data_IF_282305697365
#
_entry.id   IF_282305697365
#
_cell.length_a   1.000
_cell.length_b   1.000
_cell.length_c   1.000
_cell.angle_alpha   90.00
_cell.angle_beta   90.00
_cell.angle_gamma   90.00
#
_symmetry.space_group_name_H-M   'P 1'
#
loop_
_entity.id
_entity.type
_entity.pdbx_description
1 polymer ?
#
# COMPACT_ATOMS: atom_id res chain seq x y z
N UNK A 1 47.28 17.06 60.99
CA UNK A 1 46.77 15.97 59.49
C UNK A 1 46.34 14.84 60.77
N UNK A 2 44.84 14.33 60.44
CA UNK A 2 44.32 12.89 60.25
C UNK A 2 43.28 13.18 59.84
N UNK A 3 43.34 12.02 58.41
CA UNK A 3 42.44 11.56 57.53
C UNK A 3 41.50 10.52 58.79
N UNK A 4 40.22 10.59 58.68
CA UNK A 4 39.54 9.28 59.05
C UNK A 4 38.39 8.72 57.88
N UNK A 5 37.96 7.69 57.76
CA UNK A 5 37.67 7.00 56.62
C UNK A 5 36.34 7.28 56.75
N UNK A 6 35.61 7.50 55.09
CA UNK A 6 34.46 7.34 55.40
C UNK A 6 34.19 5.74 54.82
N UNK A 7 33.47 4.52 55.99
CA UNK A 7 33.45 3.59 55.31
C UNK A 7 31.56 3.68 54.63
N UNK A 8 31.58 3.49 53.39
CA UNK A 8 30.44 3.21 52.66
C UNK A 8 29.54 1.96 53.13
N UNK A 9 28.35 1.74 53.85
CA UNK A 9 27.52 0.80 53.96
C UNK A 9 26.67 1.34 52.94
N UNK A 10 26.14 -0.12 52.23
CA UNK A 10 25.58 -0.34 51.35
C UNK A 10 24.52 -0.69 51.93
N UNK A 11 23.27 0.54 51.85
CA UNK A 11 21.95 0.40 52.26
C UNK A 11 21.29 -0.41 50.93
N UNK A 12 20.66 -1.14 51.27
CA UNK A 12 19.23 -1.52 49.87
C UNK A 12 18.28 -0.51 50.06
N UNK A 13 17.99 0.75 48.70
CA UNK A 13 17.29 1.76 48.51
C UNK A 13 15.95 0.76 48.09
N UNK A 14 14.77 1.20 49.30
CA UNK A 14 13.47 1.05 49.18
C UNK A 14 13.21 2.32 48.51
N UNK A 15 12.88 2.65 47.08
CA UNK A 15 12.59 3.55 46.88
C UNK A 15 11.03 3.93 46.93
N UNK A 16 10.97 4.74 47.99
CA UNK A 16 9.48 5.94 48.44
C UNK A 16 10.01 6.62 47.50
N UNK A 17 9.02 7.36 46.41
CA UNK A 17 8.90 8.47 45.31
C UNK A 17 9.04 9.56 46.15
N UNK A 18 9.95 10.29 45.70
CA UNK A 18 9.73 11.80 46.54
C UNK A 18 9.72 12.29 45.16
N UNK A 19 8.76 13.52 45.22
CA UNK A 19 9.08 14.51 43.79
C UNK A 19 9.54 15.59 44.20
N UNK A 20 10.46 16.06 43.98
CA UNK A 20 11.43 17.55 43.96
C UNK A 20 10.88 18.43 43.44
N UNK A 21 10.37 19.21 44.09
CA UNK A 21 9.69 20.63 43.79
C UNK A 21 10.67 21.39 43.62
N UNK A 22 11.63 22.03 42.84
CA UNK A 22 12.46 23.42 43.22
C UNK A 22 11.75 24.27 43.19
N UNK A 23 11.07 24.77 44.25
CA UNK A 23 10.22 26.50 44.35
C UNK A 23 11.39 27.43 44.31
N UNK A 24 11.50 28.22 43.45
CA UNK A 24 12.47 28.88 43.21
C UNK A 24 11.90 30.63 44.03
N UNK A 25 12.28 30.69 45.22
CA UNK A 25 12.04 31.55 46.48
C UNK A 25 13.04 32.49 46.78
N UNK A 26 13.18 33.81 46.42
CA UNK A 26 13.99 34.72 47.11
C UNK A 26 13.27 34.76 48.78
N UNK A 27 14.87 34.85 49.12
CA UNK A 27 14.82 35.02 50.44
C UNK A 27 13.66 36.52 51.12
N UNK A 28 12.47 36.30 51.58
CA UNK A 28 11.45 37.72 51.82
C UNK A 28 11.38 37.02 53.69
N UNK A 29 11.29 38.12 54.58
CA UNK A 29 11.60 38.06 55.71
C UNK A 29 9.99 37.66 56.50
N UNK A 30 8.85 37.02 55.87
CA UNK A 30 7.68 36.89 55.79
C UNK A 30 7.50 35.09 55.56
N UNK A 31 6.71 34.57 56.57
CA UNK A 31 6.25 33.20 56.41
C UNK A 31 5.79 32.96 55.25
N UNK A 32 6.08 32.28 54.18
CA UNK A 32 5.14 31.75 52.69
C UNK A 32 4.03 30.90 53.08
N UNK A 33 3.06 31.71 53.35
CA UNK A 33 1.63 30.71 52.90
C UNK A 33 1.77 29.84 52.17
N UNK A 34 2.15 28.85 51.23
CA UNK A 34 1.72 28.30 50.39
C UNK A 34 -0.03 27.35 50.56
N UNK A 35 -0.46 28.54 49.91
CA UNK A 35 -1.88 28.25 49.78
C UNK A 35 -2.14 26.59 49.31
N UNK A 36 -3.01 25.33 49.73
CA UNK A 36 -3.34 24.61 49.65
C UNK A 36 -4.30 24.31 48.11
N UNK A 37 -4.11 25.72 47.15
CA UNK A 37 -5.41 25.62 46.06
C UNK A 37 -4.72 25.05 44.78
N UNK A 38 -3.82 24.53 44.87
CA UNK A 38 -3.56 23.23 43.77
C UNK A 38 -2.89 21.77 44.05
N UNK A 39 -3.12 21.62 45.33
CA UNK A 39 -3.74 19.89 46.12
C UNK A 39 -4.78 19.48 46.00
N UNK A 40 -4.79 18.88 44.64
CA UNK A 40 -6.38 17.99 44.25
C UNK A 40 -6.96 16.73 45.60
N UNK A 41 -5.46 16.43 45.92
CA UNK A 41 -5.52 15.21 47.03
C UNK A 41 -5.48 15.54 48.16
N UNK A 42 -5.87 14.47 48.84
CA UNK A 42 -6.22 15.01 50.50
C UNK A 42 -5.13 14.18 50.89
N UNK A 43 -4.01 13.30 50.50
CA UNK A 43 -2.76 12.56 51.02
C UNK A 43 -1.37 12.79 50.77
N UNK A 44 -1.23 14.50 49.91
CA UNK A 44 -0.54 14.85 49.88
C UNK A 44 -0.32 15.97 51.54
N UNK A 45 1.38 15.55 52.50
CA UNK A 45 1.40 16.25 53.43
C UNK A 45 2.37 17.17 53.14
N UNK A 46 2.25 18.42 53.39
CA UNK A 46 3.49 19.80 52.99
C UNK A 46 4.12 19.13 54.79
N UNK A 47 5.62 18.88 55.08
CA UNK A 47 5.89 19.31 56.13
C UNK A 47 6.65 20.74 56.01
N UNK A 48 6.79 21.33 57.15
CA UNK A 48 6.91 22.82 57.17
C UNK A 48 8.19 23.34 56.66
N UNK A 49 8.17 24.04 56.01
CA UNK A 49 9.38 24.75 55.29
C UNK A 49 9.58 26.16 56.52
N UNK A 50 11.00 25.40 57.29
CA UNK A 50 11.33 26.55 58.28
C UNK A 50 11.91 27.76 57.07
N UNK A 51 12.43 28.83 57.35
CA UNK A 51 12.78 30.19 56.62
C UNK A 51 14.62 30.07 56.17
N UNK A 52 14.97 28.47 56.51
CA UNK A 52 16.47 28.04 56.28
C UNK A 52 16.29 27.35 54.98
N UNK A 53 15.35 27.17 54.49
CA UNK A 53 15.39 26.02 53.55
C UNK A 53 14.79 26.39 52.19
N UNK A 54 15.41 26.35 51.28
CA UNK A 54 14.85 26.84 50.13
C UNK A 54 14.82 25.04 49.33
N UNK A 55 14.05 24.59 50.07
CA UNK A 55 13.46 22.77 49.34
C UNK A 55 13.02 21.98 50.47
N UNK A 56 11.62 22.22 50.30
CA UNK A 56 10.50 21.11 51.07
C UNK A 56 10.50 19.61 50.80
N UNK A 57 10.06 19.02 51.14
CA UNK A 57 9.90 17.58 51.01
C UNK A 57 7.91 17.89 50.85
N UNK A 58 7.40 17.16 49.56
CA UNK A 58 5.85 16.78 49.83
C UNK A 58 6.10 15.29 49.99
N UNK A 59 5.46 15.01 51.41
CA UNK A 59 5.21 13.70 51.42
C UNK A 59 4.00 13.40 50.54
N UNK A 60 3.91 11.97 49.66
CA UNK A 60 2.68 11.43 49.13
C UNK A 60 3.21 10.67 49.79
N UNK A 61 1.69 10.11 50.68
CA UNK A 61 1.39 8.52 50.46
C UNK A 61 -0.19 8.06 49.81
N UNK A 62 0.20 7.49 48.56
CA UNK A 62 -1.04 6.89 48.19
C UNK A 62 -2.08 6.37 48.75
N UNK A 63 -3.27 6.88 48.10
CA UNK A 63 -4.59 6.12 49.20
C UNK A 63 -4.10 4.54 48.84
N UNK A 64 -4.95 3.62 49.76
CA UNK A 64 -4.03 2.06 49.84
C UNK A 64 -5.48 1.61 48.85
N UNK A 65 -6.22 2.45 47.77
CA UNK A 65 -7.14 2.08 46.83
C UNK A 65 -6.36 2.62 45.67
N UNK A 66 -5.06 3.15 45.75
CA UNK A 66 -4.01 3.30 44.21
C UNK A 66 -3.44 2.07 43.92
N UNK A 67 -3.41 1.41 43.29
CA UNK A 67 -2.88 1.09 41.85
C UNK A 67 -1.86 1.27 40.97
N UNK A 68 -0.78 1.09 41.06
CA UNK A 68 -0.33 1.47 39.41
C UNK A 68 0.46 0.20 39.22
N UNK A 69 1.06 0.72 37.63
CA UNK A 69 1.52 -0.26 36.56
C UNK A 69 2.26 0.67 35.32
N UNK A 70 3.07 -0.48 34.75
CA UNK A 70 3.42 0.24 34.01
C UNK A 70 3.37 -0.52 32.13
N UNK A 71 3.46 0.30 31.33
CA UNK A 71 2.95 0.10 29.78
C UNK A 71 4.60 0.33 29.43
N UNK A 72 4.76 -1.12 28.09
CA UNK A 72 5.59 -0.36 26.99
C UNK A 72 5.00 -0.94 25.68
N UNK A 73 5.61 -0.42 24.87
CA UNK A 73 5.65 -0.87 23.12
C UNK A 73 5.99 -1.92 23.20
N UNK A 74 5.92 -2.43 21.65
CA UNK A 74 5.72 -3.76 21.02
C UNK A 74 7.44 -4.34 22.07
N UNK A 75 8.44 -3.85 21.69
CA UNK A 75 9.75 -4.32 21.97
C UNK A 75 10.11 -4.08 23.43
N UNK A 76 8.95 -4.01 24.48
CA UNK A 76 9.32 -4.21 25.64
C UNK A 76 9.89 -3.63 26.92
N UNK A 77 10.73 -2.94 26.09
CA UNK A 77 11.64 -1.96 27.28
C UNK A 77 11.41 -0.16 26.92
N UNK A 78 10.49 -0.07 25.74
CA UNK A 78 10.22 1.52 25.22
C UNK A 78 8.70 1.81 25.91
N UNK A 79 9.12 2.92 26.91
CA UNK A 79 7.67 3.39 27.52
C UNK A 79 6.61 3.74 26.59
N UNK A 80 4.67 3.40 26.56
CA UNK A 80 4.28 3.57 25.99
C UNK A 80 3.81 4.62 25.92
N UNK A 81 4.50 5.88 25.75
CA UNK A 81 3.42 7.19 25.97
C UNK A 81 2.56 7.61 25.48
N UNK A 82 1.45 8.31 25.66
CA UNK A 82 -0.03 8.75 24.57
C UNK A 82 -0.99 7.31 24.87
N UNK A 83 -0.50 6.32 25.47
CA UNK A 83 -1.36 5.16 26.15
C UNK A 83 -2.79 5.92 26.76
N UNK A 84 -4.29 5.33 26.31
CA UNK A 84 -5.01 5.37 27.31
C UNK A 84 -4.99 4.27 28.62
N UNK A 85 -5.21 4.11 29.69
CA UNK A 85 -5.57 3.07 30.37
C UNK A 85 -6.63 3.05 30.97
N UNK A 86 -7.41 1.87 30.47
CA UNK A 86 -9.10 1.62 31.22
C UNK A 86 -8.97 0.48 32.58
N UNK A 87 -9.83 0.78 33.53
CA UNK A 87 -9.83 -0.22 34.63
C UNK A 87 -11.45 0.16 34.52
N UNK A 88 -12.05 -1.75 34.76
CA UNK A 88 -13.25 -1.90 35.04
C UNK A 88 -12.94 -2.65 36.18
N UNK A 89 -13.68 -2.69 37.66
CA UNK A 89 -13.68 -4.08 38.65
C UNK A 89 -15.23 -4.49 38.23
N UNK A 90 -15.07 -5.78 38.47
CA UNK A 90 -16.13 -6.91 38.64
C UNK A 90 -16.25 -7.71 39.53
N UNK A 91 -17.23 -7.79 40.64
CA UNK A 91 -17.49 -8.49 41.19
C UNK A 91 -17.49 -9.88 40.81
N UNK A 92 -16.74 -10.87 41.22
CA UNK A 92 -16.16 -12.15 41.00
C UNK A 92 -16.39 -12.96 42.56
N UNK A 93 -16.62 -12.62 43.99
CA UNK A 93 -16.63 -13.29 44.82
C UNK A 93 -18.16 -13.16 45.59
N UNK A 94 -18.98 -12.35 45.18
CA UNK A 94 -20.16 -12.22 45.34
C UNK A 94 -20.14 -11.07 47.05
N UNK A 95 -19.31 -10.57 46.90
CA UNK A 95 -19.12 -9.44 47.95
C UNK A 95 -18.98 -8.23 47.62
N UNK A 96 -19.46 -7.03 48.25
CA UNK A 96 -19.96 -5.45 47.88
C UNK A 96 -20.93 -5.27 47.05
N UNK A 97 -19.87 -4.26 45.80
CA UNK A 97 -21.35 -3.90 44.82
C UNK A 97 -21.20 -5.44 43.60
N UNK A 98 -22.34 -5.64 43.37
CA UNK A 98 -22.42 -6.57 42.47
C UNK A 98 -22.40 -6.03 40.93
N UNK A 99 -21.78 -6.83 39.95
CA UNK A 99 -21.83 -6.41 38.89
C UNK A 99 -20.34 -5.75 38.27
N UNK A 100 -20.35 -4.64 37.45
CA UNK A 100 -19.28 -4.10 37.02
C UNK A 100 -19.39 -2.48 37.71
N UNK A 101 -18.48 -1.95 38.13
CA UNK A 101 -17.94 -0.42 38.19
C UNK A 101 -17.83 0.21 36.75
N UNK A 102 -18.41 1.45 37.07
CA UNK A 102 -18.19 2.56 35.80
C UNK A 102 -16.06 2.71 35.47
N UNK A 103 -15.72 2.74 34.70
CA UNK A 103 -14.41 2.65 33.65
C UNK A 103 -13.74 3.74 34.59
N UNK A 104 -12.71 3.30 35.15
CA UNK A 104 -11.41 4.39 35.39
C UNK A 104 -10.62 4.54 34.53
N UNK A 105 -10.13 5.90 33.64
CA UNK A 105 -9.14 6.01 33.07
C UNK A 105 -7.70 6.72 33.25
N UNK A 106 -6.55 6.38 33.07
CA UNK A 106 -5.64 6.87 32.93
C UNK A 106 -4.83 7.94 31.61
N UNK A 107 -4.65 8.17 31.35
CA UNK A 107 -3.58 9.18 29.82
C UNK A 107 -2.07 8.77 30.55
N UNK A 108 -1.66 8.13 29.80
CA UNK A 108 0.12 8.03 29.93
C UNK A 108 0.67 9.14 29.40
N UNK A 109 1.04 10.34 29.83
CA UNK A 109 2.41 10.94 28.99
C UNK A 109 3.51 11.51 29.20
N UNK A 110 4.27 11.62 28.70
CA UNK A 110 5.37 11.33 28.17
C UNK A 110 6.71 11.51 29.54
N UNK A 111 6.14 12.40 30.05
CA UNK A 111 6.85 12.56 31.55
C UNK A 111 7.08 11.44 32.47
N UNK A 112 5.25 10.84 32.79
CA UNK A 112 5.33 9.49 32.93
C UNK A 112 6.26 8.41 32.86
N UNK A 113 6.98 8.31 31.86
CA UNK A 113 7.77 7.30 31.65
C UNK A 113 7.14 5.71 31.38
N UNK A 114 5.81 5.65 30.66
CA UNK A 114 5.00 4.60 30.85
C UNK A 114 4.09 3.87 31.74
N UNK A 115 4.09 4.47 33.28
CA UNK A 115 3.63 4.25 34.42
C UNK A 115 2.74 5.01 34.38
N UNK A 116 1.17 4.35 34.85
CA UNK A 116 -0.01 4.93 35.11
C UNK A 116 -0.32 4.52 36.38
N UNK A 117 -1.63 5.24 37.15
CA UNK A 117 -1.88 5.22 38.31
C UNK A 117 -3.68 5.54 38.57
N UNK A 118 -4.16 4.57 38.81
CA UNK A 118 -5.47 4.59 38.91
C UNK A 118 -5.71 4.83 40.52
N UNK A 119 -6.80 5.56 40.88
CA UNK A 119 -7.49 5.14 42.46
C UNK A 119 -9.14 4.47 42.33
N UNK A 120 -8.84 3.19 42.87
CA UNK A 120 -10.08 2.24 42.87
C UNK A 120 -10.88 2.80 43.55
N UNK A 121 -10.84 3.52 44.62
CA UNK A 121 -11.84 3.77 45.49
C UNK A 121 -12.56 4.83 45.17
N UNK A 122 -12.24 5.96 43.50
CA UNK A 122 -12.90 6.25 42.75
C UNK A 122 -13.85 5.93 42.00
N UNK A 123 -13.82 4.47 42.41
CA UNK A 123 -14.85 3.94 40.70
C UNK A 123 -16.52 4.13 41.04
N UNK A 124 -17.25 4.17 40.48
CA UNK A 124 -18.66 4.13 40.67
C UNK A 124 -19.81 3.02 39.89
N UNK A 125 -20.61 2.76 40.58
CA UNK A 125 -21.37 1.89 39.86
C UNK A 125 -21.70 2.23 38.60
N UNK A 126 -22.09 1.08 37.70
CA UNK A 126 -22.04 1.30 36.11
C UNK A 126 -23.56 2.62 36.22
N UNK A 127 -24.01 2.62 37.04
CA UNK A 127 -25.06 4.04 37.15
C UNK A 127 -24.81 5.38 37.13
N UNK A 128 -23.67 4.89 37.98
CA UNK A 128 -22.81 6.47 38.28
C UNK A 128 -23.72 6.57 39.28
N UNK A 129 -24.88 6.12 40.24
CA UNK A 129 -25.07 6.59 41.25
C UNK A 129 -24.47 6.71 42.70
N UNK A 130 -23.56 6.06 42.98
CA UNK A 130 -23.00 5.56 44.01
C UNK A 130 -21.12 5.11 44.05
N UNK A 131 -20.16 4.98 44.88
CA UNK A 131 -19.42 4.22 44.84
C UNK A 131 -19.60 3.09 44.90
N UNK A 132 -18.95 2.42 44.04
CA UNK A 132 -18.49 0.98 43.72
C UNK A 132 -17.59 0.43 44.86
N UNK A 133 -18.39 -0.69 45.74
CA UNK A 133 -17.64 -0.90 47.03
C UNK A 133 -17.24 -2.26 46.41
N UNK A 134 -15.46 -2.46 45.97
CA UNK A 134 -14.93 -3.88 45.76
C UNK A 134 -14.39 -4.74 46.69
N UNK A 135 -14.10 -5.73 47.06
CA UNK A 135 -13.28 -6.90 47.54
C UNK A 135 -11.70 -6.24 47.91
N UNK A 136 -11.26 -6.51 48.49
CA UNK A 136 -9.77 -5.96 48.83
C UNK A 136 -8.94 -7.39 48.23
N UNK A 137 -9.50 -8.93 48.08
CA UNK A 137 -9.11 -9.39 47.19
C UNK A 137 -10.42 -10.33 46.93
N UNK A 138 -10.59 -11.25 45.95
CA UNK A 138 -11.79 -12.18 44.95
C UNK A 138 -12.31 -11.39 43.94
N UNK A 139 -11.87 -10.29 43.94
CA UNK A 139 -12.40 -9.53 42.70
C UNK A 139 -11.89 -8.96 41.16
N UNK A 140 -12.01 -9.11 39.92
CA UNK A 140 -11.00 -8.95 39.14
C UNK A 140 -11.19 -7.51 38.43
N UNK A 141 -9.76 -6.79 38.54
CA UNK A 141 -9.85 -5.69 37.73
C UNK A 141 -9.39 -6.00 36.17
N UNK A 142 -10.17 -5.65 35.59
CA UNK A 142 -10.03 -5.86 33.91
C UNK A 142 -9.50 -4.58 33.81
N UNK A 143 -8.15 -4.23 32.74
CA UNK A 143 -7.04 -3.48 32.91
C UNK A 143 -7.10 -3.83 30.94
N UNK A 144 -7.51 -2.73 30.22
CA UNK A 144 -7.15 -2.55 29.13
C UNK A 144 -6.30 -0.96 28.47
N UNK A 145 -5.27 -1.47 28.09
CA UNK A 145 -4.42 -0.04 27.30
C UNK A 145 -4.64 -0.10 25.98
N UNK A 146 -5.00 1.05 25.56
CA UNK A 146 -5.07 1.62 24.10
C UNK A 146 -4.00 2.68 23.58
N UNK A 147 -3.16 2.42 22.16
CA UNK A 147 -2.55 3.13 21.88
C UNK A 147 -3.44 3.90 20.41
N UNK A 148 -2.95 4.52 19.95
CA UNK A 148 -2.86 5.20 18.35
C UNK A 148 -2.75 4.12 17.19
N UNK A 149 -3.31 3.84 16.99
CA UNK A 149 -3.39 2.30 15.84
C UNK A 149 -4.53 1.45 16.05
N UNK A 150 -5.86 1.58 16.52
CA UNK A 150 -6.63 0.50 16.64
C UNK A 150 -6.08 -1.04 17.58
N UNK A 151 -4.96 -0.52 18.07
CA UNK A 151 -4.09 -1.84 19.02
C UNK A 151 -4.39 -1.65 20.33
N UNK A 152 -4.82 -2.60 21.21
CA UNK A 152 -4.98 -2.91 22.38
C UNK A 152 -4.66 -3.82 23.26
N UNK A 153 -4.02 -4.08 24.39
CA UNK A 153 -3.65 -5.21 25.23
C UNK A 153 -4.39 -5.08 27.02
N UNK A 154 -4.84 -6.45 26.72
CA UNK A 154 -5.98 -6.30 28.09
C UNK A 154 -5.02 -7.65 29.23
N UNK A 155 -5.72 -7.30 30.50
CA UNK A 155 -5.12 -8.26 31.30
C UNK A 155 -6.46 -7.97 32.52
N UNK A 156 -6.48 -9.60 33.03
CA UNK A 156 -7.06 -9.37 34.05
C UNK A 156 -6.32 -10.06 35.21
N UNK A 157 -6.65 -9.08 36.89
CA UNK A 157 -5.92 -9.42 38.23
C UNK A 157 -6.90 -9.50 39.30
N UNK A 158 -6.55 -9.81 40.17
CA UNK A 158 -7.21 -10.00 41.82
C UNK A 158 -7.10 -8.51 42.14
N UNK A 159 -8.14 -7.88 42.46
CA UNK A 159 -7.83 -6.76 43.64
C UNK A 159 -7.01 -6.42 44.26
N UNK A 160 -6.61 -8.05 44.83
CA UNK A 160 -5.16 -8.31 45.92
C UNK A 160 -4.09 -7.83 45.52
N UNK A 161 -3.77 -7.95 43.62
CA UNK A 161 -2.39 -7.46 43.65
C UNK A 161 -1.75 -6.55 44.03
N UNK A 162 -0.57 -6.77 44.24
CA UNK A 162 0.48 -5.44 44.63
C UNK A 162 0.87 -4.99 43.48
N UNK A 163 0.91 -3.65 43.85
CA UNK A 163 1.54 -2.49 42.87
C UNK A 163 3.14 -2.77 43.10
N UNK A 164 4.18 -2.81 41.76
CA UNK A 164 3.40 -2.48 40.43
C UNK A 164 3.18 -3.78 40.33
N UNK A 165 2.03 -3.52 39.35
CA UNK A 165 0.80 -4.68 38.63
C UNK A 165 1.91 -5.00 37.70
N UNK A 166 1.76 -6.58 37.09
CA UNK A 166 2.42 -6.87 36.01
C UNK A 166 2.54 -5.78 34.96
N UNK A 167 3.34 -5.81 33.91
CA UNK A 167 3.81 -4.79 32.97
C UNK A 167 2.68 -5.24 31.82
N UNK A 168 2.17 -4.27 31.15
CA UNK A 168 1.63 -4.54 29.98
C UNK A 168 2.49 -3.98 28.58
N UNK A 169 2.17 -5.16 27.73
CA UNK A 169 3.47 -4.59 26.24
C UNK A 169 2.60 -4.71 25.23
N UNK A 170 2.63 -3.63 24.33
CA UNK A 170 1.60 -3.36 23.30
C UNK A 170 1.97 -4.54 22.38
N UNK A 171 1.04 -4.82 21.49
CA UNK A 171 1.56 -5.62 20.66
C UNK A 171 2.07 -4.94 19.47
N UNK A 172 2.63 -5.54 18.72
CA UNK A 172 3.94 -5.26 18.00
C UNK A 172 2.97 -4.99 16.58
N UNK A 173 2.82 -4.01 15.43
CA UNK A 173 2.56 -3.82 14.28
C UNK A 173 2.87 -4.65 13.64
N UNK A 174 2.12 -5.09 12.39
CA UNK A 174 2.44 -6.67 12.00
C UNK A 174 3.51 -5.93 10.77
N UNK A 175 4.34 -6.60 10.34
CA UNK A 175 5.07 -6.32 9.15
C UNK A 175 4.29 -5.96 7.53
N UNK A 176 5.16 -5.03 6.91
CA UNK A 176 4.05 -4.15 6.06
C UNK A 176 4.90 -4.46 4.56
N UNK A 177 4.25 -4.90 2.98
CA UNK A 177 4.58 -5.13 2.38
C UNK A 177 4.36 -3.38 1.78
N UNK A 178 5.39 -2.93 1.13
CA UNK A 178 5.47 -1.92 0.50
C UNK A 178 7.21 -1.57 -0.35
N UNK A 179 7.11 -1.41 -1.54
CA UNK A 179 5.74 -1.61 -2.97
C UNK A 179 5.13 -3.23 -2.84
N UNK A 180 4.25 -3.32 -3.57
CA UNK A 180 3.82 -5.00 -4.22
C UNK A 180 5.45 -6.04 -4.81
N UNK A 181 5.50 -7.20 -4.32
CA UNK A 181 6.37 -7.89 -4.70
C UNK A 181 6.07 -8.37 -6.46
N UNK A 182 7.23 -7.83 -6.97
CA UNK A 182 7.52 -8.17 -8.38
C UNK A 182 6.98 -9.74 -8.82
N UNK A 183 6.44 -9.59 -10.07
CA UNK A 183 5.82 -10.86 -10.88
C UNK A 183 7.67 -11.16 -11.29
N UNK A 184 8.06 -12.59 -10.73
CA UNK A 184 9.18 -13.48 -11.02
C UNK A 184 9.12 -14.27 -12.12
N UNK A 185 10.22 -13.92 -12.82
CA UNK A 185 10.07 -14.75 -14.42
C UNK A 185 11.17 -15.25 -14.33
N UNK A 186 12.14 -16.96 -14.88
CA UNK A 186 13.28 -17.16 -14.80
C UNK A 186 13.48 -18.37 -15.58
N UNK A 187 14.36 -18.65 -16.33
CA UNK A 187 14.66 -19.85 -17.29
C UNK A 187 14.82 -21.27 -16.45
N UNK A 188 14.38 -21.77 -16.97
CA UNK A 188 14.03 -23.30 -16.47
C UNK A 188 15.17 -23.98 -16.09
N UNK A 189 16.51 -23.50 -16.73
CA UNK A 189 17.95 -24.21 -16.41
C UNK A 189 19.05 -23.05 -15.65
N UNK A 190 18.64 -22.09 -15.49
CA UNK A 190 19.03 -20.58 -15.40
C UNK A 190 19.26 -20.90 -13.74
N UNK A 191 20.11 -20.26 -13.63
CA UNK A 191 20.62 -19.61 -12.09
C UNK A 191 20.09 -18.21 -11.68
N UNK A 192 18.88 -18.12 -10.63
CA UNK A 192 18.78 -17.03 -9.91
C UNK A 192 18.33 -15.76 -9.85
N UNK A 193 17.33 -15.42 -10.59
CA UNK A 193 16.72 -14.27 -10.52
C UNK A 193 16.28 -14.13 -8.20
N UNK A 194 16.93 -12.81 -8.13
CA UNK A 194 16.86 -12.91 -6.81
C UNK A 194 15.84 -11.36 -6.70
N UNK A 195 15.07 -11.91 -5.66
CA UNK A 195 14.77 -10.97 -4.52
C UNK A 195 15.12 -10.07 -3.61
N UNK A 196 16.04 -9.16 -3.36
CA UNK A 196 16.10 -8.66 -1.96
C UNK A 196 14.81 -8.14 -1.16
N UNK A 197 14.17 -9.30 -0.20
CA UNK A 197 13.05 -9.27 0.56
C UNK A 197 12.77 -7.57 1.47
N UNK A 198 14.40 -7.40 1.81
CA UNK A 198 14.42 -5.79 2.43
C UNK A 198 14.05 -4.53 1.97
N UNK A 199 14.15 -5.22 0.48
CA UNK A 199 13.36 -3.49 -0.54
C UNK A 199 11.98 -3.54 -0.49
N UNK A 200 11.27 -4.70 0.03
CA UNK A 200 9.70 -4.83 -0.10
C UNK A 200 9.12 -4.94 1.27
N UNK A 201 9.41 -5.48 2.33
CA UNK A 201 8.86 -5.60 3.57
C UNK A 201 9.54 -4.68 4.35
N UNK A 202 9.24 -4.07 5.76
CA UNK A 202 9.56 -3.74 6.83
C UNK A 202 8.44 -3.58 7.71
N UNK A 203 9.30 -3.78 8.91
CA UNK A 203 8.38 -3.79 10.33
C UNK A 203 8.76 -2.15 11.31
N UNK A 204 7.92 -1.35 11.76
CA UNK A 204 7.88 -0.53 12.04
C UNK A 204 8.78 -0.85 13.97
N UNK A 205 8.38 -1.61 14.32
CA UNK A 205 8.75 -2.12 15.51
C UNK A 205 10.03 -2.86 15.68
N UNK A 206 10.19 -3.56 14.52
CA UNK A 206 11.43 -4.71 14.16
C UNK A 206 12.34 -4.52 13.16
N UNK A 207 13.62 -4.54 13.30
CA UNK A 207 14.21 -4.22 12.27
C UNK A 207 14.40 -5.51 11.52
N UNK A 208 14.60 -5.36 10.10
CA UNK A 208 14.61 -6.56 9.15
C UNK A 208 15.20 -7.87 9.71
N UNK A 209 16.17 -7.82 10.47
CA UNK A 209 17.39 -8.75 10.45
C UNK A 209 16.37 -9.62 11.39
N UNK A 210 15.21 -9.18 12.18
CA UNK A 210 14.64 -9.76 13.48
C UNK A 210 13.46 -10.28 12.61
N UNK A 211 12.51 -10.12 11.42
CA UNK A 211 12.01 -10.83 10.13
C UNK A 211 12.25 -12.34 10.06
N UNK A 212 11.39 -12.98 10.14
CA UNK A 212 11.53 -14.78 9.83
C UNK A 212 10.73 -14.74 8.34
N UNK A 213 11.76 -15.65 7.54
CA UNK A 213 10.75 -15.55 6.20
C UNK A 213 10.80 -17.25 5.81
N UNK A 214 9.62 -17.23 5.17
CA UNK A 214 9.51 -18.95 4.97
C UNK A 214 8.63 -18.79 3.54
N UNK A 215 8.69 -19.74 2.47
CA UNK A 215 8.13 -19.53 1.18
C UNK A 215 7.13 -20.81 0.96
N UNK A 216 5.97 -21.00 0.64
CA UNK A 216 4.84 -22.42 0.68
C UNK A 216 4.03 -22.01 -0.80
N UNK A 217 3.23 -23.10 -0.56
CA UNK A 217 2.45 -23.28 -1.46
C UNK A 217 2.68 -23.54 -3.42
N UNK A 218 4.18 -23.62 -3.46
CA UNK A 218 4.97 -24.02 -4.76
C UNK A 218 4.97 -25.38 -4.77
N UNK A 219 4.63 -26.23 -5.74
CA UNK A 219 4.73 -27.23 -6.08
C UNK A 219 6.07 -27.69 -6.74
N UNK A 220 6.35 -26.72 -7.97
CA UNK A 220 7.43 -26.82 -9.19
C UNK A 220 8.52 -26.07 -8.83
N UNK A 221 8.12 -24.72 -8.92
CA UNK A 221 9.16 -23.89 -7.72
C UNK A 221 9.78 -23.61 -7.08
N UNK A 222 11.04 -23.89 -6.36
CA UNK A 222 11.33 -23.91 -5.43
C UNK A 222 12.03 -22.80 -4.58
N UNK A 223 11.71 -22.27 -3.84
CA UNK A 223 12.31 -20.64 -2.91
C UNK A 223 13.00 -21.09 -1.65
N UNK A 224 13.95 -20.04 -1.86
CA UNK A 224 15.16 -20.54 -0.91
C UNK A 224 15.33 -19.35 -0.39
N UNK A 225 15.23 -18.53 0.99
CA UNK A 225 15.49 -17.63 1.58
C UNK A 225 16.43 -17.66 2.58
N UNK A 226 17.74 -17.39 2.31
CA UNK A 226 18.96 -17.56 3.22
C UNK A 226 18.76 -16.20 4.03
N UNK A 227 19.97 -15.85 5.27
CA UNK A 227 19.55 -15.61 6.53
C UNK A 227 20.20 -13.56 5.63
N UNK A 228 20.64 -13.85 4.02
CA UNK A 228 20.75 -12.28 3.91
C UNK A 228 19.52 -11.61 3.02
N UNK A 229 18.17 -12.40 3.17
CA UNK A 229 17.01 -11.93 2.63
C UNK A 229 16.74 -11.93 1.16
N UNK A 230 17.52 -12.40 0.66
CA UNK A 230 17.59 -12.26 -0.99
C UNK A 230 16.81 -13.60 -0.96
N UNK A 231 15.75 -13.68 -1.87
CA UNK A 231 15.50 -15.02 -2.08
C UNK A 231 15.32 -15.40 -3.43
N UNK A 232 15.81 -16.54 -3.56
CA UNK A 232 16.69 -17.31 -4.71
C UNK A 232 15.11 -18.18 -5.01
N UNK A 233 14.82 -18.55 -6.45
CA UNK A 233 14.07 -18.72 -7.04
C UNK A 233 14.64 -19.81 -8.20
N UNK A 234 14.32 -21.50 -8.48
CA UNK A 234 14.89 -22.24 -9.39
C UNK A 234 13.64 -23.08 -9.18
N UNK A 235 13.59 -23.82 -10.33
CA UNK A 235 12.18 -24.97 -10.87
C UNK A 235 12.79 -26.51 -11.02
N UNK A 236 11.94 -27.24 -10.66
CA UNK A 236 12.37 -28.54 -11.54
C UNK A 236 12.86 -28.55 -12.38
N UNK A 237 13.95 -29.59 -12.72
CA UNK A 237 14.43 -29.82 -14.37
C UNK A 237 13.41 -30.45 -15.06
N UNK A 238 13.19 -29.50 -16.07
CA UNK A 238 12.61 -29.46 -17.64
C UNK A 238 11.28 -29.25 -17.18
N UNK A 239 10.79 -28.64 -16.22
CA UNK A 239 9.76 -28.18 -16.03
C UNK A 239 9.29 -26.64 -16.59
N UNK A 240 8.49 -26.03 -16.90
CA UNK A 240 8.10 -24.94 -17.24
C UNK A 240 6.53 -24.61 -17.08
N UNK A 241 6.16 -23.43 -16.40
CA UNK A 241 4.63 -23.15 -16.29
C UNK A 241 4.25 -22.42 -14.86
N UNK A 242 3.33 -22.43 -14.33
CA UNK A 242 3.29 -21.37 -13.24
C UNK A 242 2.02 -22.00 -12.12
N UNK A 243 2.54 -21.73 -11.11
CA UNK A 243 1.71 -22.33 -9.75
C UNK A 243 0.44 -21.49 -10.02
N UNK A 244 -0.84 -21.52 -9.95
CA UNK A 244 -1.46 -20.93 -9.68
C UNK A 244 -3.24 -21.63 -9.02
N UNK A 245 -3.26 -22.74 -8.98
CA UNK A 245 -4.17 -23.59 -8.34
C UNK A 245 -4.03 -25.20 -7.32
N UNK A 246 -4.60 -24.93 -6.68
CA UNK A 246 -4.54 -25.83 -5.58
C UNK A 246 -5.97 -26.67 -4.79
N UNK A 247 -5.81 -27.85 -4.89
CA UNK A 247 -6.58 -28.37 -4.01
C UNK A 247 -6.67 -30.16 -3.31
N UNK A 248 -7.38 -29.90 -2.05
CA UNK A 248 -6.42 -30.45 -0.95
C UNK A 248 -6.82 -32.31 -0.99
N UNK A 249 -7.85 -32.38 -2.51
CA UNK A 249 -8.51 -33.89 -2.24
C UNK A 249 -8.12 -34.35 -3.45
N UNK A 250 -7.25 -33.07 -4.60
CA UNK A 250 -7.13 -33.68 -6.09
C UNK A 250 -6.10 -32.71 -6.89
N UNK A 251 -5.37 -33.95 -7.34
CA UNK A 251 -4.17 -33.27 -8.06
C UNK A 251 -4.40 -32.64 -9.60
N UNK A 252 -3.36 -31.46 -9.59
CA UNK A 252 -3.46 -30.63 -10.42
C UNK A 252 -4.20 -31.08 -11.91
N UNK A 253 -3.91 -32.52 -12.05
CA UNK A 253 -3.70 -32.97 -13.24
C UNK A 253 -5.57 -33.33 -13.57
N UNK A 254 -6.14 -33.19 -12.40
CA UNK A 254 -7.54 -34.09 -12.39
C UNK A 254 -8.67 -33.08 -11.96
N UNK A 255 -8.04 -31.69 -12.09
CA UNK A 255 -8.94 -30.74 -12.15
C UNK A 255 -9.34 -29.83 -13.66
N UNK A 256 -9.89 -29.83 -13.51
CA UNK A 256 -10.82 -29.36 -15.10
C UNK A 256 -11.00 -27.70 -15.12
N UNK A 257 -10.40 -27.18 -16.02
CA UNK A 257 -10.90 -25.95 -16.51
C UNK A 257 -11.83 -25.38 -17.00
N UNK A 258 -12.55 -24.25 -16.79
CA UNK A 258 -13.13 -23.48 -18.14
C UNK A 258 -13.04 -22.42 -18.10
N UNK A 259 -12.79 -21.70 -19.24
CA UNK A 259 -12.19 -19.83 -18.94
C UNK A 259 -13.80 -19.15 -20.07
N UNK A 260 -14.92 -17.93 -19.80
CA UNK A 260 -15.12 -17.49 -20.47
C UNK A 260 -14.53 -15.92 -20.02
N UNK A 261 -15.18 -15.53 -21.39
CA UNK A 261 -15.45 -14.16 -21.80
C UNK A 261 -16.48 -13.25 -21.54
N UNK A 262 -16.53 -12.46 -21.38
CA UNK A 262 -17.33 -10.86 -21.50
C UNK A 262 -17.50 -10.63 -22.94
N UNK A 263 -16.98 -10.67 -23.76
CA UNK A 263 -16.71 -10.21 -25.05
C UNK A 263 -17.00 -10.91 -26.18
N UNK A 264 -17.19 -10.74 -27.18
CA UNK A 264 -17.76 -11.90 -28.48
C UNK A 264 -16.49 -11.77 -29.20
N UNK A 265 -15.27 -10.38 -29.29
CA UNK A 265 -14.28 -10.80 -30.02
C UNK A 265 -13.05 -11.86 -29.23
N UNK A 266 -13.14 -11.40 -27.86
CA UNK A 266 -11.85 -12.44 -27.38
C UNK A 266 -12.59 -13.82 -26.93
N UNK A 267 -12.13 -14.93 -27.23
CA UNK A 267 -12.11 -16.25 -27.15
C UNK A 267 -11.48 -16.62 -25.97
N UNK A 268 -11.57 -17.36 -24.99
CA UNK A 268 -10.72 -18.09 -23.93
C UNK A 268 -10.48 -19.33 -24.24
N UNK A 269 -10.10 -20.20 -23.58
CA UNK A 269 -9.94 -21.71 -24.15
C UNK A 269 -9.12 -22.15 -23.32
N UNK A 270 -8.95 -22.73 -21.80
CA UNK A 270 -8.50 -23.43 -20.86
C UNK A 270 -8.27 -25.18 -21.33
N UNK A 271 -7.05 -25.23 -21.78
CA UNK A 271 -6.49 -26.67 -22.22
C UNK A 271 -6.43 -27.72 -20.92
N UNK A 272 -7.20 -28.41 -20.71
CA UNK A 272 -7.45 -29.14 -19.11
C UNK A 272 -5.92 -30.61 -19.32
N UNK A 273 -5.25 -30.57 -20.51
CA UNK A 273 -3.97 -31.07 -20.12
C UNK A 273 -2.77 -30.73 -19.72
N UNK A 274 -3.03 -29.89 -20.41
CA UNK A 274 -1.30 -28.81 -20.61
C UNK A 274 -1.36 -27.59 -19.31
N UNK A 275 -2.88 -27.17 -19.02
CA UNK A 275 -3.19 -26.62 -18.31
C UNK A 275 -2.68 -25.09 -18.65
N UNK A 276 -2.86 -24.87 -19.62
CA UNK A 276 -2.67 -23.50 -20.38
C UNK A 276 -3.62 -23.15 -21.20
N UNK A 277 -4.46 -21.89 -21.09
CA UNK A 277 -5.15 -20.56 -21.59
C UNK A 277 -4.71 -20.03 -22.59
N UNK A 278 -5.60 -20.69 -23.65
CA UNK A 278 -5.40 -20.01 -24.71
C UNK A 278 -6.23 -18.33 -25.21
N UNK A 279 -5.48 -17.47 -25.31
CA UNK A 279 -6.60 -16.30 -25.53
C UNK A 279 -6.42 -15.93 -27.09
N UNK A 280 -7.43 -15.85 -27.80
CA UNK A 280 -7.53 -15.73 -29.31
C UNK A 280 -8.67 -14.32 -29.52
N UNK A 281 -7.84 -13.63 -30.03
CA UNK A 281 -8.57 -12.01 -30.50
C UNK A 281 -9.16 -12.71 -31.79
N UNK A 282 -10.16 -11.97 -32.19
CA UNK A 282 -11.11 -12.33 -33.14
C UNK A 282 -10.43 -11.42 -34.57
N UNK A 283 -10.39 -11.93 -35.95
CA UNK A 283 -10.09 -10.55 -36.96
C UNK A 283 -10.85 -8.96 -36.65
N UNK A 284 -11.60 -9.08 -35.66
CA UNK A 284 -12.10 -7.70 -35.57
C UNK A 284 -11.17 -6.86 -34.89
N UNK A 285 -10.46 -5.55 -35.10
CA UNK A 285 -10.42 -4.66 -34.54
C UNK A 285 -10.56 -4.52 -33.37
N UNK A 286 -10.35 -4.99 -32.12
CA UNK A 286 -10.87 -4.81 -30.44
C UNK A 286 -10.05 -3.17 -29.74
N UNK A 287 -11.14 -2.28 -30.49
CA UNK A 287 -10.50 -0.44 -30.32
C UNK A 287 -10.62 -1.10 -28.37
N UNK A 288 -9.31 -0.49 -28.20
CA UNK A 288 -9.34 -0.26 -26.72
C UNK A 288 -10.50 -0.87 -25.52
N UNK A 289 -10.90 -1.63 -25.91
CA UNK A 289 -11.52 -2.50 -24.59
C UNK A 289 -11.25 -3.55 -24.00
N UNK A 290 -10.81 -3.18 -22.40
CA UNK A 290 -10.92 -4.26 -21.03
C UNK A 290 -11.75 -5.27 -21.29
N UNK A 291 -11.31 -6.45 -21.53
CA UNK A 291 -12.33 -8.08 -21.78
C UNK A 291 -12.24 -8.19 -20.14
N UNK A 292 -12.79 -8.75 -19.38
CA UNK A 292 -13.19 -9.45 -18.65
C UNK A 292 -12.88 -11.32 -19.17
N UNK A 293 -12.19 -11.72 -18.66
CA UNK A 293 -12.14 -13.28 -18.22
C UNK A 293 -12.13 -13.46 -17.15
N UNK A 294 -13.06 -14.36 -17.23
CA UNK A 294 -13.44 -15.55 -16.20
C UNK A 294 -13.00 -17.15 -16.03
N UNK A 295 -12.47 -17.28 -15.08
CA UNK A 295 -11.78 -18.86 -14.97
C UNK A 295 -12.19 -19.71 -13.90
N UNK A 296 -12.47 -21.04 -14.09
CA UNK A 296 -13.63 -21.67 -13.31
C UNK A 296 -12.62 -23.09 -12.73
N UNK A 297 -12.10 -23.58 -12.08
CA UNK A 297 -11.64 -24.80 -12.00
C UNK A 297 -12.46 -25.75 -11.38
N UNK A 298 -12.67 -27.12 -11.56
CA UNK A 298 -13.67 -28.01 -11.01
C UNK A 298 -13.16 -29.37 -10.77
N UNK A 299 -13.32 -29.63 -9.49
CA UNK A 299 -12.50 -30.90 -8.95
C UNK A 299 -13.66 -32.13 -9.70
N UNK A 300 -13.02 -33.40 -9.68
CA UNK A 300 -13.94 -34.87 -10.19
C UNK A 300 -14.79 -34.77 -9.32
N UNK A 301 -15.04 -34.26 -7.95
CA UNK A 301 -16.68 -34.55 -7.31
C UNK A 301 -17.28 -33.29 -7.75
N UNK A 302 -17.01 -32.19 -8.62
CA UNK A 302 -17.90 -30.91 -8.95
C UNK A 302 -17.92 -29.80 -8.20
N UNK A 303 -17.02 -29.70 -7.27
CA UNK A 303 -16.66 -28.68 -6.76
C UNK A 303 -16.15 -27.54 -7.34
N UNK A 304 -16.11 -26.00 -7.40
CA UNK A 304 -15.74 -25.21 -8.13
C UNK A 304 -15.01 -24.10 -7.31
N UNK A 305 -13.81 -23.42 -8.05
CA UNK A 305 -13.62 -22.05 -7.59
C UNK A 305 -13.55 -21.61 -8.86
N UNK A 306 -13.79 -19.94 -9.06
CA UNK A 306 -13.45 -19.05 -9.80
C UNK A 306 -12.92 -17.44 -9.88
N UNK A 307 -12.04 -17.45 -11.04
CA UNK A 307 -11.11 -16.03 -10.37
C UNK A 307 -11.60 -15.00 -12.02
N UNK A 308 -11.21 -14.03 -12.03
CA UNK A 308 -11.65 -12.92 -13.18
C UNK A 308 -10.37 -12.20 -13.06
N UNK A 309 -9.67 -11.96 -14.21
CA UNK A 309 -8.93 -11.13 -14.83
C UNK A 309 -9.66 -10.18 -15.49
N UNK A 310 -8.73 -8.92 -15.97
CA UNK A 310 -8.93 -8.09 -17.28
C UNK A 310 -8.01 -8.39 -18.22
N UNK A 311 -8.03 -8.28 -19.45
CA UNK A 311 -7.09 -8.22 -20.82
C UNK A 311 -7.42 -6.65 -21.60
N UNK A 312 -6.34 -6.42 -21.65
CA UNK A 312 -6.46 -4.66 -22.46
C UNK A 312 -5.91 -5.52 -23.95
N UNK A 313 -6.49 -4.88 -25.44
CA UNK A 313 -6.21 -5.22 -25.94
C UNK A 313 -5.65 -3.97 -26.59
N UNK A 314 -4.48 -3.77 -27.16
CA UNK A 314 -3.75 -2.70 -27.57
C UNK A 314 -3.69 -2.50 -28.94
N UNK A 315 -4.02 -1.55 -29.57
CA UNK A 315 -4.31 -1.29 -31.44
C UNK A 315 -2.91 -1.06 -31.68
N UNK A 316 -2.22 -1.16 -32.62
CA UNK A 316 -1.41 -1.34 -33.56
C UNK A 316 -1.30 -0.68 -34.67
N UNK A 317 -1.24 0.88 -34.88
CA UNK A 317 -1.20 1.23 -35.76
C UNK A 317 -1.22 1.35 -37.19
N UNK A 318 -2.27 1.25 -37.97
CA UNK A 318 -2.22 0.58 -39.69
C UNK A 318 -1.69 1.76 -40.58
N UNK A 319 -1.17 1.54 -42.03
CA UNK A 319 -0.62 2.47 -42.44
C UNK A 319 -1.99 3.06 -43.31
N UNK A 320 -2.34 4.41 -43.79
CA UNK A 320 -3.22 4.94 -44.63
C UNK A 320 -3.30 4.60 -45.75
N UNK A 321 -4.59 4.24 -46.54
CA UNK A 321 -4.56 3.06 -48.01
C UNK A 321 -5.16 4.33 -48.39
N UNK A 322 -4.67 4.30 -49.54
CA UNK A 322 -5.27 5.02 -50.78
C UNK A 322 -5.95 4.35 -51.72
N UNK A 323 -7.51 4.35 -51.84
CA UNK A 323 -8.15 3.86 -52.50
C UNK A 323 -9.50 4.30 -52.96
N UNK A 324 -10.01 4.48 -54.03
CA UNK A 324 -9.46 4.20 -55.46
C UNK A 324 -8.24 4.84 -55.43
N UNK A 325 -7.27 4.94 -56.61
CA UNK A 325 -6.11 5.38 -57.56
C UNK A 325 -6.65 6.68 -57.51
N UNK A 326 -5.60 7.67 -56.77
CA UNK A 326 -5.96 9.07 -57.67
C UNK A 326 -5.80 8.98 -58.78
N UNK A 327 -6.95 10.01 -59.52
CA UNK A 327 -7.10 10.19 -60.91
C UNK A 327 -6.17 11.23 -61.48
N UNK A 328 -6.02 10.44 -62.91
CA UNK A 328 -5.39 12.10 -63.78
C UNK A 328 -5.80 13.32 -63.83
N UNK A 329 -4.90 14.40 -63.97
CA UNK A 329 -5.54 15.56 -64.06
C UNK A 329 -4.49 16.26 -65.20
N UNK A 330 -5.66 17.01 -65.65
CA UNK A 330 -5.13 18.03 -66.62
C UNK A 330 -6.00 19.40 -67.00
N UNK A 331 -4.87 20.50 -67.12
CA UNK A 331 -4.63 21.84 -66.61
C UNK A 331 -4.55 21.92 -67.90
N UNK A 332 -4.44 23.54 -68.03
CA UNK A 332 -4.62 24.47 -69.41
C UNK A 332 -3.36 25.17 -68.60
N UNK A 333 -2.62 25.26 -69.81
CA UNK A 333 -1.00 26.19 -69.64
C UNK A 333 -1.40 27.14 -68.82
N UNK A 334 -0.39 27.78 -68.05
CA UNK A 334 -0.55 28.80 -67.34
C UNK A 334 -2.15 29.11 -66.39
N UNK A 335 -2.47 28.04 -66.38
CA UNK A 335 -3.83 27.81 -65.70
C UNK A 335 -3.55 26.79 -63.97
N UNK A 336 -4.66 26.90 -63.17
CA UNK A 336 -4.16 26.20 -62.05
C UNK A 336 -5.79 24.93 -62.34
N UNK A 337 -5.37 23.76 -61.01
CA UNK A 337 -6.65 22.92 -60.77
C UNK A 337 -6.47 22.86 -59.49
N UNK A 338 -7.63 23.43 -58.36
CA UNK A 338 -7.73 23.21 -56.83
C UNK A 338 -9.07 22.24 -56.95
N UNK A 339 -9.52 21.24 -57.59
CA UNK A 339 -10.43 20.26 -57.36
C UNK A 339 -10.75 19.08 -56.57
N UNK A 340 -9.37 18.21 -56.69
CA UNK A 340 -9.28 16.80 -55.95
C UNK A 340 -9.30 17.13 -54.37
N UNK A 341 -10.41 16.82 -53.96
CA UNK A 341 -10.05 16.36 -52.75
C UNK A 341 -9.64 15.24 -52.37
N UNK A 342 -8.45 15.30 -51.48
CA UNK A 342 -7.89 13.94 -51.23
C UNK A 342 -8.32 12.89 -49.97
N UNK A 343 -9.11 13.35 -49.28
CA UNK A 343 -10.28 13.02 -48.40
C UNK A 343 -11.25 11.77 -48.81
N UNK A 344 -11.26 11.90 -49.93
CA UNK A 344 -12.17 11.16 -51.16
C UNK A 344 -11.18 10.23 -51.99
N UNK A 345 -9.88 9.29 -51.28
CA UNK A 345 -9.12 8.61 -51.79
C UNK A 345 -8.53 7.94 -50.75
N UNK A 346 -8.40 8.39 -49.70
CA UNK A 346 -7.90 8.48 -48.02
C UNK A 346 -8.66 7.36 -47.28
N UNK A 347 -8.31 6.33 -46.96
CA UNK A 347 -8.79 5.47 -45.56
C UNK A 347 -7.83 5.44 -44.87
N UNK A 348 -7.72 5.11 -43.45
CA UNK A 348 -6.79 5.01 -42.11
C UNK A 348 -7.73 4.50 -41.04
N UNK A 349 -7.45 3.27 -40.71
CA UNK A 349 -8.61 1.97 -39.84
C UNK A 349 -8.49 2.99 -38.24
N UNK A 350 -7.50 3.80 -38.10
CA UNK A 350 -7.50 4.40 -36.69
C UNK A 350 -7.48 5.87 -36.72
N UNK A 351 -7.18 6.68 -37.62
CA UNK A 351 -7.38 7.96 -37.94
C UNK A 351 -8.01 9.02 -38.54
N UNK A 352 -8.78 9.04 -38.60
CA UNK A 352 -9.98 10.25 -39.00
C UNK A 352 -9.27 11.12 -40.12
N UNK A 353 -9.22 11.49 -41.24
CA UNK A 353 -8.82 12.08 -42.20
C UNK A 353 -8.17 13.52 -41.81
N UNK A 354 -8.77 13.84 -41.41
CA UNK A 354 -8.24 15.28 -40.62
C UNK A 354 -7.16 15.18 -40.01
N UNK A 355 -6.79 14.17 -39.11
CA UNK A 355 -5.47 13.82 -38.78
C UNK A 355 -4.13 13.44 -39.87
N UNK A 356 -4.59 13.14 -41.11
CA UNK A 356 -3.88 12.76 -42.04
C UNK A 356 -2.59 13.85 -42.21
N UNK A 357 -1.54 13.22 -43.12
CA UNK A 357 -0.71 14.60 -43.01
C UNK A 357 -0.11 14.43 -44.62
N UNK A 358 -0.13 15.33 -45.49
CA UNK A 358 -0.20 15.28 -46.90
C UNK A 358 1.01 15.66 -47.12
N UNK A 359 2.01 15.18 -48.46
CA UNK A 359 2.54 15.95 -48.83
C UNK A 359 2.97 15.47 -50.67
N UNK A 360 3.30 16.43 -51.47
CA UNK A 360 3.63 16.13 -52.56
C UNK A 360 5.19 16.08 -53.03
N UNK A 361 5.64 15.60 -53.94
CA UNK A 361 7.27 15.46 -54.03
C UNK A 361 7.94 15.19 -55.58
N UNK A 362 8.52 15.56 -55.78
CA UNK A 362 9.76 15.21 -57.06
C UNK A 362 8.69 15.39 -58.60
N UNK A 363 8.08 16.26 -58.46
CA UNK A 363 7.79 17.27 -59.58
C UNK A 363 8.50 18.42 -60.31
N UNK A 364 8.78 18.67 -61.27
CA UNK A 364 9.67 19.53 -62.23
C UNK A 364 9.31 20.73 -62.58
N UNK A 365 8.56 21.02 -63.01
CA UNK A 365 7.75 21.35 -63.90
C UNK A 365 6.37 22.26 -63.05
N UNK A 366 5.90 20.84 -62.42
CA UNK A 366 4.69 21.14 -61.88
C UNK A 366 4.40 21.49 -60.49
N UNK A 367 3.63 22.49 -60.07
CA UNK A 367 3.84 22.37 -58.69
C UNK A 367 2.76 22.43 -58.25
N UNK A 368 2.46 21.51 -56.62
CA UNK A 368 1.46 20.83 -55.94
C UNK A 368 1.66 21.28 -54.48
N UNK A 369 0.12 21.65 -54.40
CA UNK A 369 0.42 22.92 -52.76
C UNK A 369 -1.01 21.59 -52.41
N UNK A 370 -0.87 21.70 -51.15
CA UNK A 370 -1.92 20.31 -50.52
C UNK A 370 -2.25 21.50 -49.09
N UNK A 371 -3.03 22.37 -49.22
CA UNK A 371 -3.75 22.78 -47.52
C UNK A 371 -3.83 22.43 -46.39
N UNK A 372 -4.26 22.67 -45.39
CA UNK A 372 -5.01 22.15 -44.12
C UNK A 372 -6.43 21.31 -44.65
N UNK A 373 -7.03 21.65 -45.97
CA UNK A 373 -8.22 21.36 -45.47
C UNK A 373 -8.22 20.29 -47.65
N UNK A 374 -6.83 19.78 -46.70
CA UNK A 374 -6.89 18.05 -48.05
C UNK A 374 -7.11 18.53 -49.49
N UNK A 375 -7.53 19.56 -50.20
CA UNK A 375 -7.71 19.97 -51.85
C UNK A 375 -6.80 20.50 -52.11
N UNK A 376 -5.59 19.19 -52.82
CA UNK A 376 -4.62 19.74 -54.01
C UNK A 376 -4.60 20.43 -54.99
N UNK A 377 -4.13 21.30 -55.33
CA UNK A 377 -3.72 22.81 -56.15
C UNK A 377 -2.63 22.72 -56.70
N UNK A 378 -2.89 22.06 -58.33
CA UNK A 378 -1.53 22.32 -59.69
C UNK A 378 -1.58 23.40 -59.87
N UNK A 379 -0.70 23.74 -59.93
CA UNK A 379 -0.05 24.80 -61.06
C UNK A 379 1.06 24.50 -62.26
N UNK A 380 1.59 25.04 -63.35
CA UNK A 380 2.72 24.95 -63.89
C UNK A 380 3.52 26.08 -63.77
N UNK A 381 5.07 25.78 -64.29
CA UNK A 381 5.66 26.95 -64.39
C UNK A 381 5.19 28.13 -65.79
N UNK A 382 5.37 29.10 -66.30
CA UNK A 382 4.80 29.72 -67.40
C UNK A 382 4.99 29.26 -68.32
N UNK A 383 4.79 29.49 -69.52
CA UNK A 383 4.13 29.03 -70.63
C UNK A 383 4.93 27.24 -70.80
N UNK A 384 4.97 26.37 -70.27
CA UNK A 384 5.19 25.20 -70.09
C UNK A 384 3.88 24.28 -69.95
N UNK A 385 4.01 23.55 -71.63
CA UNK A 385 2.94 22.62 -71.76
C UNK A 385 3.43 21.07 -71.88
N UNK A 386 3.23 20.15 -71.80
CA UNK A 386 3.66 18.66 -71.96
C UNK A 386 3.07 17.83 -70.42
N UNK A 387 3.39 16.52 -70.60
CA UNK A 387 2.75 15.57 -69.66
C UNK A 387 3.94 15.42 -68.56
N UNK A 388 3.66 15.47 -67.09
CA UNK A 388 4.32 15.07 -66.33
C UNK A 388 4.81 13.39 -66.18
N UNK A 389 4.88 12.97 -66.69
CA UNK A 389 5.20 11.08 -66.45
C UNK A 389 6.57 10.90 -65.36
N UNK A 390 6.01 9.69 -64.82
CA UNK A 390 6.34 8.96 -63.24
C UNK A 390 7.43 8.73 -62.88
N UNK A 391 8.91 9.14 -63.63
CA UNK A 391 9.61 8.84 -62.49
C UNK A 391 9.79 9.29 -61.22
N UNK A 392 9.54 10.55 -61.38
CA UNK A 392 9.21 11.72 -59.78
C UNK A 392 8.56 11.91 -58.71
N UNK A 393 6.86 11.90 -59.44
CA UNK A 393 6.15 12.21 -58.85
C UNK A 393 5.43 11.47 -57.34
N UNK A 394 5.34 11.51 -56.48
CA UNK A 394 5.63 10.87 -54.75
C UNK A 394 5.39 11.24 -53.97
N UNK A 395 3.75 11.17 -53.95
CA UNK A 395 2.41 11.80 -52.54
C UNK A 395 3.24 10.70 -51.64
N UNK A 396 2.74 10.93 -50.39
CA UNK A 396 3.63 10.38 -49.15
C UNK A 396 2.67 10.95 -48.21
N UNK A 397 1.48 10.29 -47.60
CA UNK A 397 0.86 10.38 -46.73
C UNK A 397 1.18 9.90 -45.04
N UNK A 398 1.09 10.35 -43.91
CA UNK A 398 1.31 9.56 -43.01
C UNK A 398 0.46 10.02 -41.70
N UNK A 399 0.05 9.33 -41.17
CA UNK A 399 -0.46 9.57 -39.93
C UNK A 399 0.27 9.09 -38.74
N UNK A 400 -1.04 9.59 -37.14
CA UNK A 400 0.10 10.74 -36.33
C UNK A 400 1.29 10.34 -35.95
N UNK A 401 1.20 8.65 -35.98
CA UNK A 401 2.89 8.21 -35.19
C UNK A 401 3.52 7.57 -36.28
N UNK A 402 3.83 8.17 -37.27
CA UNK A 402 4.69 8.00 -38.30
C UNK A 402 4.65 6.87 -39.38
N UNK A 403 3.96 6.03 -39.66
CA UNK A 403 3.72 4.71 -40.16
C UNK A 403 3.62 5.63 -41.71
N UNK A 404 3.78 4.84 -42.63
CA UNK A 404 4.31 5.66 -44.67
C UNK A 404 3.71 4.41 -45.41
N UNK A 405 2.76 5.21 -46.09
CA UNK A 405 2.57 4.18 -47.29
C UNK A 405 3.32 4.98 -48.46
N UNK A 406 3.99 4.81 -50.01
CA UNK A 406 4.50 5.25 -50.81
C UNK A 406 3.79 4.47 -51.82
N UNK A 407 2.99 5.76 -53.04
CA UNK A 407 2.40 4.94 -54.03
C UNK A 407 3.10 5.26 -54.88
N UNK A 408 3.82 4.54 -55.85
CA UNK A 408 4.42 4.67 -56.93
C UNK A 408 3.75 4.35 -58.22
N UNK A 409 3.09 5.61 -58.87
CA UNK A 409 2.02 4.76 -60.39
C UNK A 409 2.81 4.90 -61.45
N UNK A 410 3.04 3.49 -62.11
CA UNK A 410 3.48 2.75 -62.65
C UNK A 410 2.44 2.20 -63.46
N UNK A 411 2.59 2.85 -64.63
CA UNK A 411 1.47 2.17 -66.19
C UNK A 411 2.70 1.90 -66.95
N UNK A 412 2.39 0.82 -67.49
CA UNK A 412 2.73 0.14 -69.08
C UNK A 412 2.16 0.91 -70.27
N UNK A 413 3.28 1.14 -71.26
CA UNK A 413 2.93 1.98 -72.62
C UNK A 413 1.95 0.72 -73.38
N UNK A 414 1.01 1.64 -73.90
CA UNK A 414 0.22 0.65 -75.19
C UNK A 414 1.02 1.27 -76.12
N UNK A 415 1.21 0.21 -77.14
CA UNK A 415 2.12 0.30 -77.92
C UNK A 415 1.67 1.41 -79.27
N UNK A 416 2.69 1.52 -79.92
CA UNK A 416 2.13 2.21 -81.39
C UNK A 416 1.02 2.50 -82.05
#
# INVERSE_FOLDING_TARGET
MAKKSMNKRKGIFLVVFFLLINVGVCATSDPIDIHETNLRDVHATVSWITSSEVTGWINYIPSSDTRWGQVFKADGVTPASGTIVYVQITDNDGAGSAGDSSLLSYLIKDADGGFYMLNLGNARTADLGSYFSYSASGDNMNITAYAAGDESVDQVIDTSTASPLPAMVMPGTPPTISPALPDITFDEDGCNDTVDLDDYVSDADEPDAALSWSASGNTHVHVTIPAGHVANFTADADWYGSDYVTDVDNLDSEINWSCVTNSTNLTATANNITKILNLSAGLVDVTGEDVMVTCTATDPNGLSDTDSFIVSVLEVNDPPVIAPALPDITFDEDGCNDTIDLDDYVSDEEDADAALSWSASGNTHVHVTIPAGHVANFTADADWYGNNHPHSNRYRIRNSTTKRQRHNICHSQPGE
#
